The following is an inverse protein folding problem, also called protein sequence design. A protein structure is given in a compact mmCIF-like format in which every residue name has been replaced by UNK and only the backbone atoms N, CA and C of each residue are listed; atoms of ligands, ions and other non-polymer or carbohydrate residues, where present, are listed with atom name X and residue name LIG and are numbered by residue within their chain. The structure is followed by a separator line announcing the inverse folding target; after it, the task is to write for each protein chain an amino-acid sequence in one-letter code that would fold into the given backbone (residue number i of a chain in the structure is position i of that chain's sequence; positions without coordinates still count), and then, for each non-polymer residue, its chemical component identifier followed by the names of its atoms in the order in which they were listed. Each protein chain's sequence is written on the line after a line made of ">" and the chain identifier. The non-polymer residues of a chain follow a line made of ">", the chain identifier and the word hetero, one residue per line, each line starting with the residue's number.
data_IF_095992083071
#
_entry.id   IF_095992083071
#
_cell.length_a   1.000
_cell.length_b   1.000
_cell.length_c   1.000
_cell.angle_alpha   90.00
_cell.angle_beta   90.00
_cell.angle_gamma   90.00
#
_symmetry.space_group_name_H-M   'P 1'
#
loop_
_entity.id
_entity.type
_entity.pdbx_description
1 polymer ?
#
# COMPACT_ATOMS: atom_id res chain seq x y z
N UNK A 1 6.97 14.42 -17.25
CA UNK A 1 7.56 13.56 -16.49
C UNK A 1 6.48 12.54 -15.91
N UNK A 2 6.81 11.05 -16.76
CA UNK A 2 5.81 10.16 -16.11
C UNK A 2 6.12 9.78 -14.98
N UNK A 3 4.96 10.06 -13.80
CA UNK A 3 5.40 9.41 -12.77
C UNK A 3 4.80 7.61 -12.92
N UNK A 4 6.36 7.77 -11.95
CA UNK A 4 6.34 5.96 -11.98
C UNK A 4 5.43 5.35 -11.36
N UNK A 5 4.78 4.15 -11.69
CA UNK A 5 3.88 3.38 -11.18
C UNK A 5 4.59 2.96 -9.69
N UNK A 6 3.49 2.76 -8.97
CA UNK A 6 3.64 2.11 -7.52
C UNK A 6 2.87 1.02 -7.25
N UNK A 7 3.36 0.25 -6.28
CA UNK A 7 2.52 -0.49 -5.67
C UNK A 7 2.59 -0.31 -3.90
N UNK A 8 1.41 -0.30 -3.16
CA UNK A 8 0.93 0.14 -1.76
C UNK A 8 0.92 -1.07 -1.51
N UNK A 9 1.72 -1.28 -0.05
CA UNK A 9 1.72 -2.31 1.15
C UNK A 9 0.86 -1.06 2.66
N UNK A 10 0.13 -2.38 3.19
CA UNK A 10 -0.03 -1.59 4.54
C UNK A 10 0.51 -1.94 5.71
N UNK A 11 0.51 -0.99 6.25
CA UNK A 11 1.62 -1.68 7.45
C UNK A 11 0.94 -1.65 8.80
N UNK A 12 0.64 -2.96 9.39
CA UNK A 12 0.59 -3.11 10.53
C UNK A 12 1.33 -3.92 11.62
N UNK A 13 1.35 -4.01 12.80
CA UNK A 13 1.93 -5.04 13.59
C UNK A 13 1.85 -6.29 13.17
N UNK A 14 0.92 -6.81 12.89
CA UNK A 14 0.85 -8.03 12.28
C UNK A 14 1.91 -8.96 11.95
N UNK A 15 2.14 -10.25 12.62
CA UNK A 15 2.99 -10.94 12.52
C UNK A 15 3.32 -11.46 10.67
N UNK A 16 2.55 -11.58 10.18
CA UNK A 16 2.02 -11.41 8.68
C UNK A 16 2.94 -10.39 7.97
N UNK A 17 2.83 -9.57 8.09
CA UNK A 17 3.23 -8.02 7.46
C UNK A 17 4.82 -7.99 6.73
N UNK A 18 5.05 -8.39 7.77
CA UNK A 18 6.88 -8.69 6.72
C UNK A 18 6.80 -9.51 5.67
N UNK A 19 6.19 -10.72 5.71
CA UNK A 19 6.29 -11.39 4.03
C UNK A 19 5.52 -10.59 3.09
N UNK A 20 4.27 -9.52 3.68
CA UNK A 20 4.22 -9.05 2.64
C UNK A 20 4.69 -7.68 2.06
N UNK A 21 5.56 -6.90 2.84
CA UNK A 21 6.22 -5.93 2.58
C UNK A 21 7.56 -6.54 1.87
N UNK A 22 8.12 -7.48 2.14
CA UNK A 22 9.52 -8.04 1.73
C UNK A 22 8.83 -8.56 0.10
N UNK A 23 7.68 -9.26 -0.26
CA UNK A 23 7.23 -9.12 -1.31
C UNK A 23 6.85 -7.72 -2.34
N UNK A 24 6.38 -6.77 -1.65
CA UNK A 24 5.96 -5.76 -2.48
C UNK A 24 7.60 -4.68 -3.15
N UNK A 25 8.19 -4.47 -1.73
CA UNK A 25 9.78 -4.27 -1.96
C UNK A 25 10.22 -5.36 -3.11
N UNK A 26 10.62 -6.53 -3.45
CA UNK A 26 10.73 -6.84 -4.43
C UNK A 26 10.25 -7.05 -5.63
N UNK A 27 8.85 -7.02 -5.42
CA UNK A 27 8.42 -6.38 -6.83
C UNK A 27 8.48 -4.85 -7.18
N UNK A 28 8.58 -4.05 -6.46
CA UNK A 28 8.57 -2.83 -6.78
C UNK A 28 10.15 -2.76 -7.33
N UNK A 29 11.30 -3.37 -6.83
CA UNK A 29 12.09 -3.71 -7.56
C UNK A 29 12.32 -4.40 -8.87
N UNK A 30 12.05 -5.29 -9.10
CA UNK A 30 11.76 -5.71 -10.74
C UNK A 30 10.94 -5.14 -11.55
N UNK A 31 10.13 -4.12 -11.06
CA UNK A 31 9.40 -3.56 -12.20
C UNK A 31 9.69 -2.13 -12.01
N UNK A 32 10.64 -1.84 -11.26
CA UNK A 32 11.06 0.02 -11.07
C UNK A 32 9.69 0.70 -10.92
N UNK A 33 9.22 0.29 -9.54
CA UNK A 33 8.07 0.92 -9.13
C UNK A 33 8.72 1.27 -7.88
N UNK A 34 7.62 2.50 -7.62
CA UNK A 34 7.69 2.91 -5.74
C UNK A 34 7.02 2.17 -5.48
N UNK A 35 7.14 2.06 -4.13
CA UNK A 35 7.06 1.47 -3.25
C UNK A 35 6.20 2.22 -1.78
N UNK A 36 4.82 2.10 -1.98
CA UNK A 36 4.08 3.64 -0.67
C UNK A 36 3.84 2.21 0.01
N UNK A 37 3.90 2.84 1.10
CA UNK A 37 3.88 2.01 2.47
C UNK A 37 2.69 2.72 3.37
N UNK A 38 1.12 2.37 3.52
CA UNK A 38 0.10 3.31 4.04
C UNK A 38 0.53 2.53 5.40
N UNK A 39 0.67 3.64 6.56
CA UNK A 39 0.07 3.16 7.89
C UNK A 39 -1.21 4.14 8.23
N UNK A 40 -2.05 3.63 8.54
CA UNK A 40 -3.29 4.01 9.25
C UNK A 40 -3.72 4.06 11.23
N UNK A 41 -3.64 4.92 11.20
CA UNK A 41 -3.87 4.96 13.11
C UNK A 41 -5.68 5.18 13.16
N UNK A 42 -6.05 4.08 13.28
CA UNK A 42 -7.67 4.10 13.88
C UNK A 42 -7.14 5.20 15.20
N UNK A 43 -8.71 5.92 15.57
CA UNK A 43 -8.62 6.91 16.69
C UNK A 43 -9.10 5.72 17.53
N UNK A 44 -8.77 5.62 18.70
CA UNK A 44 -8.93 5.14 19.97
C UNK A 44 -10.87 5.72 20.35
N UNK A 45 -12.01 4.88 20.55
CA UNK A 45 -13.07 5.22 21.40
C UNK A 45 -12.73 6.87 22.04
N UNK A 46 -13.77 7.91 21.76
CA UNK A 46 -13.71 8.87 22.29
C UNK A 46 -13.90 8.85 23.45
N UNK A 47 -12.82 9.38 24.23
CA UNK A 47 -12.13 9.11 25.23
C UNK A 47 -13.05 10.27 26.13
N UNK A 48 -13.80 10.50 27.46
CA UNK A 48 -14.47 11.75 27.64
C UNK A 48 -13.89 12.51 28.06
N UNK A 49 -12.79 12.76 27.91
CA UNK A 49 -11.61 14.01 28.89
C UNK A 49 -10.73 14.74 27.26
N UNK A 50 -10.89 15.47 26.82
CA UNK A 50 -10.13 15.87 25.39
C UNK A 50 -8.95 16.29 25.52
N UNK A 51 -8.41 16.70 26.90
CA UNK A 51 -6.74 16.75 26.87
C UNK A 51 -6.04 15.29 26.59
N UNK A 52 -6.69 14.23 27.52
CA UNK A 52 -6.00 12.96 27.16
C UNK A 52 -6.07 12.64 25.76
N UNK A 53 -7.36 12.76 25.51
CA UNK A 53 -7.28 12.50 24.15
C UNK A 53 -5.62 12.78 23.25
N UNK A 54 -5.80 14.12 23.37
CA UNK A 54 -4.46 14.66 22.66
C UNK A 54 -2.82 14.14 22.98
N UNK A 55 -2.45 13.77 23.81
CA UNK A 55 -1.59 12.67 24.14
C UNK A 55 -1.45 11.46 23.35
N UNK A 56 -2.69 10.42 23.59
CA UNK A 56 -2.53 9.52 23.40
C UNK A 56 -2.49 9.69 21.90
N UNK A 57 -3.61 10.58 20.90
CA UNK A 57 -2.78 11.14 19.64
C UNK A 57 -1.79 11.28 19.25
N UNK A 58 -1.08 12.12 19.62
CA UNK A 58 0.64 12.55 19.76
C UNK A 58 1.57 11.14 19.71
N UNK A 59 1.31 10.29 20.98
CA UNK A 59 2.03 9.13 21.18
C UNK A 59 1.72 8.13 20.24
N UNK A 60 0.46 7.60 19.80
CA UNK A 60 -0.10 6.60 18.46
C UNK A 60 0.97 7.35 17.42
N UNK A 61 0.87 9.09 16.87
CA UNK A 61 1.60 9.51 15.63
C UNK A 61 2.96 8.71 15.54
N UNK A 62 3.27 9.38 17.25
CA UNK A 62 5.15 8.95 17.51
C UNK A 62 5.53 7.79 16.87
N UNK A 63 4.86 6.72 17.71
CA UNK A 63 4.73 5.11 17.53
C UNK A 63 4.64 4.78 16.37
N UNK A 64 3.57 4.97 15.35
CA UNK A 64 3.44 5.12 13.65
C UNK A 64 4.75 5.03 13.15
N UNK A 65 5.30 6.53 13.29
CA UNK A 65 6.24 6.95 12.80
C UNK A 65 7.10 6.25 12.53
N UNK A 66 7.72 5.95 13.86
CA UNK A 66 9.17 4.85 14.24
C UNK A 66 8.96 3.79 13.42
N UNK A 67 7.42 3.01 13.66
CA UNK A 67 7.20 1.83 13.02
C UNK A 67 7.40 1.82 11.36
N UNK A 68 7.15 2.64 10.70
CA UNK A 68 6.98 2.75 9.57
C UNK A 68 8.53 3.25 9.55
N UNK A 69 9.34 3.82 10.21
CA UNK A 69 10.67 4.28 9.96
C UNK A 69 11.14 2.75 9.59
N UNK A 70 11.25 1.89 10.95
CA UNK A 70 11.92 0.64 11.11
C UNK A 70 11.44 0.02 9.73
N UNK A 71 10.24 -0.04 9.68
CA UNK A 71 10.38 -1.07 8.40
C UNK A 71 10.63 -0.45 6.49
N UNK A 72 10.97 0.76 6.67
CA UNK A 72 11.61 1.39 5.96
C UNK A 72 13.21 1.03 5.60
N UNK A 73 13.47 0.84 6.68
CA UNK A 73 14.92 0.27 7.08
C UNK A 73 15.17 -0.87 6.47
N UNK A 74 13.98 -2.01 7.07
CA UNK A 74 14.26 -3.31 7.04
C UNK A 74 14.00 -3.60 5.24
N UNK A 75 13.05 -3.45 4.54
CA UNK A 75 12.79 -3.19 2.88
C UNK A 75 13.94 -2.55 2.06
N UNK A 76 14.19 -1.47 2.68
CA UNK A 76 16.05 -0.92 2.23
C UNK A 76 16.98 -2.16 2.28
N UNK A 77 17.22 -2.68 3.73
CA UNK A 77 18.41 -3.84 3.70
C UNK A 77 17.95 -4.78 2.87
N UNK A 78 16.83 -5.37 2.69
CA UNK A 78 16.60 -6.45 1.69
C UNK A 78 16.24 -6.12 0.58
N UNK A 79 15.72 -4.88 -0.18
CA UNK A 79 15.47 -5.27 -1.50
C UNK A 79 15.76 -4.31 -2.18
N UNK A 80 16.96 -3.37 -1.10
CA UNK A 80 17.44 -2.35 -1.52
C UNK A 80 16.16 -1.08 -2.37
N UNK A 81 14.88 -0.97 -2.17
CA UNK A 81 14.01 -0.17 -2.16
C UNK A 81 13.05 0.89 -1.34
N UNK A 82 13.43 2.11 -1.62
CA UNK A 82 12.96 3.19 -0.50
C UNK A 82 11.77 3.13 -0.50
N UNK A 83 10.64 2.52 0.73
CA UNK A 83 9.28 2.75 0.91
C UNK A 83 9.08 3.85 1.09
N UNK A 84 8.50 4.86 0.97
CA UNK A 84 7.48 6.03 1.06
C UNK A 84 6.18 5.92 2.02
N UNK A 85 6.60 6.27 3.51
CA UNK A 85 5.54 6.21 3.86
C UNK A 85 4.36 7.41 4.32
N UNK A 86 2.88 6.68 4.17
CA UNK A 86 1.29 7.58 4.18
C UNK A 86 1.05 7.34 5.51
N UNK A 87 1.01 7.96 6.18
CA UNK A 87 0.38 7.86 7.62
C UNK A 87 -0.93 8.73 7.13
N UNK A 88 -1.94 8.05 7.83
CA UNK A 88 -3.63 8.57 7.95
C UNK A 88 -3.98 8.08 9.28
N UNK A 89 -5.34 9.16 9.22
CA UNK A 89 -5.96 8.89 10.76
C UNK A 89 -7.27 8.35 10.71
N UNK A 90 -8.17 7.67 10.89
CA UNK A 90 -9.49 7.03 10.72
C UNK A 90 -8.88 5.67 10.23
N UNK A 91 -10.89 5.10 9.76
CA UNK A 91 -10.56 3.57 9.35
C UNK A 91 -9.84 3.37 8.30
N UNK A 92 -9.02 2.17 8.82
CA UNK A 92 -8.14 1.77 7.62
C UNK A 92 -8.92 1.23 6.29
N UNK A 93 -9.85 1.33 5.94
CA UNK A 93 -10.21 1.05 4.58
C UNK A 93 -10.74 1.86 3.83
N UNK A 94 -11.06 2.76 5.09
CA UNK A 94 -11.77 4.10 4.13
C UNK A 94 -10.54 5.17 3.25
N UNK A 95 -9.47 4.92 4.61
CA UNK A 95 -8.14 6.25 4.31
C UNK A 95 -7.33 4.68 3.05
N UNK A 96 -7.19 3.63 2.63
CA UNK A 96 -7.06 2.91 1.83
C UNK A 96 -7.73 3.12 0.72
N UNK A 97 -9.27 3.32 0.58
CA UNK A 97 -10.44 4.05 -0.48
C UNK A 97 -9.06 5.10 -0.97
N UNK A 98 -9.19 6.18 -0.41
CA UNK A 98 -9.15 7.68 -0.64
C UNK A 98 -7.83 7.74 -1.16
N UNK A 99 -6.90 7.25 -0.66
CA UNK A 99 -5.65 7.29 -0.81
C UNK A 99 -5.41 6.28 -2.16
N UNK A 100 -5.92 5.05 -2.75
CA UNK A 100 -5.89 4.50 -4.31
C UNK A 100 -6.49 5.16 -5.33
N UNK A 101 -7.44 6.75 -4.64
CA UNK A 101 -8.82 7.27 -5.79
C UNK A 101 -7.68 8.53 -6.09
N UNK A 102 -7.16 8.77 -4.75
CA UNK A 102 -5.97 10.31 -4.56
C UNK A 102 -4.67 9.69 -5.44
N UNK A 103 -4.23 8.94 -5.65
CA UNK A 103 -2.84 8.61 -6.40
C UNK A 103 -2.54 7.76 -7.30
N UNK A 104 -2.94 7.73 -8.43
CA UNK A 104 -3.35 7.22 -9.56
C UNK A 104 -2.27 6.50 -10.03
N UNK A 105 -1.27 6.53 -9.68
CA UNK A 105 0.19 6.16 -10.05
C UNK A 105 0.07 4.26 -9.17
N UNK A 106 -0.79 4.25 -8.50
CA UNK A 106 -0.95 3.18 -7.72
C UNK A 106 -1.36 1.50 -8.70
N UNK A 107 -0.93 0.99 -9.00
CA UNK A 107 -1.19 -0.40 -9.90
C UNK A 107 -1.46 -1.29 -8.94
N UNK A 108 -1.46 -1.59 -8.05
CA UNK A 108 -1.34 -2.90 -6.42
C UNK A 108 -1.56 -2.73 -5.77
N UNK A 109 -2.26 -3.45 -4.91
CA UNK A 109 -2.49 -3.46 -3.42
C UNK A 109 -1.87 -4.53 -3.17
N UNK A 110 -1.08 -4.50 -1.81
CA UNK A 110 -0.38 -5.73 -1.54
C UNK A 110 -0.98 -6.19 0.14
N UNK A 111 -1.45 -6.93 0.22
CA UNK A 111 -2.09 -7.55 1.83
C UNK A 111 -1.40 -8.66 2.62
N UNK A 112 -1.08 -8.74 3.60
CA UNK A 112 -0.67 -9.58 4.20
C UNK A 112 -2.17 -10.58 4.81
N UNK A 113 -2.07 -11.97 4.70
CA UNK A 113 -3.32 -13.03 5.29
C UNK A 113 -2.79 -13.68 6.37
N UNK A 114 -3.26 -13.66 7.52
CA UNK A 114 -2.69 -14.80 8.15
C UNK A 114 -2.93 -15.68 8.00
N UNK A 115 -2.13 -17.15 8.19
CA UNK A 115 -1.96 -18.39 8.40
C UNK A 115 -2.69 -19.14 9.65
N UNK A 116 -3.97 -19.93 9.08
CA UNK A 116 -4.66 -21.28 9.79
C UNK A 116 -5.44 -20.84 10.48
N UNK A 117 -6.49 -19.55 10.80
CA UNK A 117 -7.46 -18.73 11.31
C UNK A 117 -8.60 -18.92 10.24
N UNK A 118 -9.45 -18.79 10.75
CA UNK A 118 -11.10 -18.53 10.02
C UNK A 118 -10.94 -17.26 10.07
N UNK A 119 -10.15 -16.40 10.00
CA UNK A 119 -9.86 -14.79 9.86
C UNK A 119 -8.43 -14.25 8.97
N UNK A 120 -8.69 -13.94 8.09
CA UNK A 120 -7.53 -13.88 6.89
C UNK A 120 -6.97 -11.93 7.12
N UNK A 121 -8.03 -11.04 8.19
CA UNK A 121 -8.08 -10.32 8.44
C UNK A 121 -9.12 -9.06 7.32
N UNK A 122 -9.25 -7.81 8.23
CA UNK A 122 -10.63 -7.19 8.39
C UNK A 122 -10.23 -6.57 6.15
N UNK A 123 -9.55 -6.05 6.06
CA UNK A 123 -9.05 -5.83 4.62
C UNK A 123 -9.41 -6.77 3.38
N UNK A 124 -8.96 -7.85 3.71
CA UNK A 124 -8.97 -8.79 3.06
C UNK A 124 -10.28 -9.65 2.94
N UNK A 125 -10.81 -9.29 4.04
CA UNK A 125 -12.15 -9.94 3.76
C UNK A 125 -13.50 -9.07 3.24
N UNK A 126 -12.65 -7.38 3.00
CA UNK A 126 -13.39 -6.90 2.15
C UNK A 126 -13.54 -6.52 0.86
N UNK A 127 -12.79 -7.81 0.19
CA UNK A 127 -12.39 -8.21 -0.97
C UNK A 127 -13.45 -8.92 -1.85
N UNK A 128 -14.31 -9.66 -0.85
CA UNK A 128 -15.56 -10.49 -0.68
C UNK A 128 -16.61 -9.26 -0.76
N UNK A 129 -16.78 -8.38 -0.67
CA UNK A 129 -18.03 -7.33 -0.70
C UNK A 129 -17.99 -6.45 -1.66
N UNK A 130 -19.63 -6.33 -2.61
CA UNK A 130 -19.79 -4.91 -3.35
C UNK A 130 -18.59 -3.97 -3.03
N UNK A 131 -18.35 -3.24 -4.11
CA UNK A 131 -17.57 -2.26 -4.06
C UNK A 131 -15.63 -2.40 -3.67
N UNK A 132 -15.70 -3.60 -2.89
CA UNK A 132 -14.10 -4.18 -2.36
C UNK A 132 -12.97 -3.30 -1.88
N UNK A 133 -12.42 -2.78 -1.94
CA UNK A 133 -11.58 -1.66 -1.24
C UNK A 133 -11.72 -0.06 -1.84
N UNK A 134 -11.63 0.13 -2.96
CA UNK A 134 -12.09 1.30 -3.57
C UNK A 134 -12.85 1.24 -4.96
N UNK A 135 -13.14 2.41 -4.97
CA UNK A 135 -13.80 2.79 -6.22
C UNK A 135 -13.12 2.73 -8.25
N UNK A 136 -11.89 2.81 -7.65
CA UNK A 136 -11.02 2.89 -8.83
C UNK A 136 -10.78 1.18 -8.85
N UNK A 137 -10.97 0.06 -9.79
CA UNK A 137 -10.79 -1.35 -9.95
C UNK A 137 -9.21 -1.34 -9.82
N UNK A 138 -8.42 -1.92 -8.95
CA UNK A 138 -6.78 -2.45 -8.94
C UNK A 138 -6.73 -3.16 -8.80
N UNK A 139 -5.93 -4.16 -9.03
CA UNK A 139 -5.95 -5.44 -8.75
C UNK A 139 -5.07 -5.34 -7.20
N UNK A 140 -5.65 -6.96 -6.25
CA UNK A 140 -4.81 -6.90 -4.81
C UNK A 140 -4.67 -8.24 -4.67
N UNK A 141 -3.33 -8.38 -4.27
CA UNK A 141 -2.50 -9.70 -4.22
C UNK A 141 -2.49 -9.66 -2.43
N UNK A 142 -2.77 -11.00 -2.44
CA UNK A 142 -2.82 -11.41 -0.81
C UNK A 142 -1.64 -12.20 -0.75
N UNK A 143 -0.62 -11.98 0.02
CA UNK A 143 0.50 -12.75 0.60
C UNK A 143 0.22 -13.48 1.51
N UNK A 144 0.65 -15.24 1.70
CA UNK A 144 0.29 -15.73 3.02
C UNK A 144 1.56 -15.67 3.67
N UNK A 145 1.46 -15.53 5.01
CA UNK A 145 2.69 -15.24 5.91
C UNK A 145 2.99 -16.94 6.30
N UNK A 146 3.26 -17.59 5.26
CA UNK A 146 4.23 -18.99 5.40
C UNK A 146 5.07 -19.08 4.44
N UNK A 147 4.78 -18.05 3.19
CA UNK A 147 5.95 -17.61 2.23
C UNK A 147 7.20 -17.09 3.21
N UNK A 148 8.39 -18.10 2.51
CA UNK A 148 9.58 -18.12 2.83
C UNK A 148 10.25 -17.01 1.98
N UNK A 149 11.22 -16.05 2.45
CA UNK A 149 11.79 -14.82 1.32
C UNK A 149 12.34 -15.63 0.09
N UNK A 150 12.96 -17.03 0.28
CA UNK A 150 13.74 -17.56 -0.85
C UNK A 150 12.16 -18.22 -1.88
N UNK A 151 11.45 -18.22 -1.81
CA UNK A 151 10.08 -18.22 -2.13
C UNK A 151 9.60 -16.75 -2.84
N UNK A 152 9.48 -15.30 -2.02
CA UNK A 152 8.90 -14.82 -1.93
C UNK A 152 9.77 -13.88 -3.05
N UNK A 153 10.73 -13.81 -3.26
CA UNK A 153 12.09 -14.09 -4.15
C UNK A 153 11.79 -14.28 -5.45
N UNK A 154 11.33 -15.67 -5.85
CA UNK A 154 11.25 -16.51 -6.83
C UNK A 154 9.39 -15.89 -7.39
N UNK A 155 8.45 -15.77 -6.62
CA UNK A 155 7.33 -15.06 -6.63
C UNK A 155 7.39 -14.18 -7.28
N UNK A 156 8.06 -12.77 -7.50
CA UNK A 156 8.17 -11.62 -7.80
C UNK A 156 8.47 -11.54 -9.48
N UNK A 157 7.71 -11.40 -10.11
CA UNK A 157 8.08 -11.55 -11.59
C UNK A 157 7.92 -9.80 -12.29
N UNK A 158 8.01 -9.99 -12.98
CA UNK A 158 7.60 -8.35 -13.70
C UNK A 158 6.51 -8.27 -14.19
N UNK A 159 5.68 -7.46 -14.01
CA UNK A 159 4.73 -7.03 -14.80
C UNK A 159 3.92 -6.42 -15.54
N UNK A 160 3.65 -7.03 -16.58
CA UNK A 160 3.80 -6.42 -17.82
C UNK A 160 2.48 -5.02 -17.54
N UNK A 161 3.68 -4.39 -18.36
CA UNK A 161 3.27 -2.92 -18.64
C UNK A 161 2.05 -2.50 -19.59
N UNK A 162 1.09 -2.18 -19.28
CA UNK A 162 -0.11 -1.90 -20.12
C UNK A 162 0.24 -1.26 -21.03
N UNK A 163 0.00 -1.22 -22.48
CA UNK A 163 0.61 -0.59 -23.37
C UNK A 163 -0.50 0.68 -23.24
N UNK A 164 0.79 1.63 -23.22
CA UNK A 164 -0.12 3.36 -22.98
C UNK A 164 -0.35 3.19 -24.38
N UNK A 165 -2.01 4.04 -24.69
CA UNK A 165 -2.47 4.92 -25.61
C UNK A 165 -1.78 6.18 -26.01
N UNK A 166 -1.57 5.87 -27.09
CA UNK A 166 -0.65 6.88 -27.63
C UNK A 166 -1.15 8.13 -27.45
N UNK A 167 -0.64 9.19 -27.07
CA UNK A 167 -0.83 10.29 -26.68
C UNK A 167 -1.84 11.11 -27.50
N UNK A 168 -3.04 11.79 -27.44
CA UNK A 168 -3.81 11.97 -28.61
C UNK A 168 -3.35 12.97 -29.32
N UNK A 169 -3.10 13.10 -30.60
CA UNK A 169 -2.41 13.69 -31.87
C UNK A 169 -2.92 15.36 -31.70
N UNK A 170 -1.88 15.82 -31.60
CA UNK A 170 -2.17 17.62 -31.42
C UNK A 170 -3.13 17.72 -32.77
N UNK A 171 -4.48 18.80 -32.15
CA UNK A 171 -4.76 18.97 -33.34
C UNK A 171 -4.27 19.58 -34.62
N UNK A 172 -4.84 19.12 -35.42
CA UNK A 172 -4.31 20.00 -37.04
C UNK A 172 -4.04 21.26 -36.57
N UNK A 173 -3.14 21.70 -36.95
CA UNK A 173 -3.02 23.98 -37.44
C UNK A 173 -3.76 23.61 -38.94
N UNK A 174 -4.66 25.16 -38.48
CA UNK A 174 -5.56 25.68 -39.16
C UNK A 174 -4.57 25.77 -40.73
N UNK A 175 -5.36 25.73 -41.49
CA UNK A 175 -4.86 26.04 -42.54
C UNK A 175 -4.13 27.36 -43.09
N UNK A 176 -3.32 27.91 -43.71
CA UNK A 176 -3.03 29.22 -43.71
C UNK A 176 -4.05 30.23 -44.96
N UNK A 177 -4.39 30.89 -44.21
CA UNK A 177 -4.86 32.27 -45.34
C UNK A 177 -4.24 32.65 -45.68
#
# INVERSE_FOLDING_TARGET
>A
MSELNACLVIADESKEFPAALTYAGQLAKVNGWRLVMLRVIEPSDPAPWASITEEMRRQALDAAESLTQRFAAEVWAECGVTAEPVLREGSAKQELKKLIDEDLSLKLVVLASAHGGSNPGPLVQSLAKPHGLSTRHIPVMVIPATLSREEIRALAIPMPVAPREPDPEPPAAPPAA
#
